data_IF_231764254052
#
_entry.id   IF_231764254052
#
_cell.length_a   1.000
_cell.length_b   1.000
_cell.length_c   1.000
_cell.angle_alpha   90.00
_cell.angle_beta   90.00
_cell.angle_gamma   90.00
#
_symmetry.space_group_name_H-M   'P 1'
#
loop_
_entity.id
_entity.type
_entity.pdbx_description
1 polymer ?
#
# COMPACT_ATOMS: atom_id res chain seq x y z
N UNK A 1 -21.13 18.11 -8.25
CA UNK A 1 -20.01 18.18 -6.78
C UNK A 1 -19.77 16.89 -6.81
N UNK A 2 -18.35 16.40 -6.87
CA UNK A 2 -17.58 15.20 -6.47
C UNK A 2 -17.65 15.05 -4.82
N UNK A 3 -18.08 13.58 -5.05
CA UNK A 3 -17.73 13.14 -3.39
C UNK A 3 -16.83 12.08 -3.24
N UNK A 4 -16.13 12.64 -2.17
CA UNK A 4 -15.19 12.21 -1.63
C UNK A 4 -15.48 10.13 -1.25
N UNK A 5 -14.75 9.42 -1.91
CA UNK A 5 -15.51 8.17 -1.07
C UNK A 5 -13.77 7.59 -0.50
N UNK A 6 -14.17 6.28 0.28
CA UNK A 6 -12.63 6.27 1.10
C UNK A 6 -12.98 4.04 0.99
N UNK A 7 -12.00 3.98 0.29
CA UNK A 7 -11.62 2.34 0.12
C UNK A 7 -10.77 2.14 1.83
N UNK A 8 -11.71 0.99 2.60
CA UNK A 8 -10.93 0.18 3.41
C UNK A 8 -9.48 -0.66 3.03
N UNK A 9 -8.49 -0.84 3.47
CA UNK A 9 -7.55 -1.77 2.83
C UNK A 9 -7.46 -2.54 4.02
N UNK A 10 -8.25 -3.89 4.61
CA UNK A 10 -7.68 -4.38 5.46
C UNK A 10 -6.36 -4.76 5.34
N UNK A 11 -5.66 -5.29 6.31
CA UNK A 11 -4.31 -5.45 6.65
C UNK A 11 -3.53 -4.63 6.48
N UNK A 12 -3.54 -3.46 6.05
CA UNK A 12 -2.62 -2.74 5.52
C UNK A 12 -2.56 -1.46 6.55
N UNK A 13 -1.45 -1.61 7.85
CA UNK A 13 -1.30 -0.79 8.72
C UNK A 13 0.32 -0.32 8.59
N UNK A 14 0.90 -0.67 7.62
CA UNK A 14 2.52 -0.13 7.95
C UNK A 14 2.70 0.58 7.06
N UNK A 15 2.53 1.85 7.34
CA UNK A 15 3.56 3.10 6.25
C UNK A 15 4.26 2.84 5.86
N UNK A 16 5.28 2.51 6.03
CA UNK A 16 6.92 2.51 5.93
C UNK A 16 6.48 1.25 4.49
N UNK A 17 6.28 0.22 4.52
CA UNK A 17 5.91 -0.43 3.58
C UNK A 17 4.64 -0.03 2.46
N UNK A 18 3.70 0.23 2.97
CA UNK A 18 2.78 0.59 1.81
C UNK A 18 3.39 2.04 1.34
N UNK A 19 4.32 2.62 1.41
CA UNK A 19 5.75 3.49 0.70
C UNK A 19 6.54 2.93 -0.31
N UNK A 20 6.81 2.11 0.33
CA UNK A 20 7.91 0.76 -0.74
C UNK A 20 6.99 0.29 -1.67
N UNK A 21 5.82 -0.38 -1.40
CA UNK A 21 4.80 -0.94 -2.20
C UNK A 21 4.42 -0.14 -3.44
N UNK A 22 4.41 0.96 -3.11
CA UNK A 22 4.02 2.20 -4.05
C UNK A 22 4.96 2.64 -5.04
N UNK A 23 6.08 2.61 -4.31
CA UNK A 23 7.56 3.17 -5.28
C UNK A 23 8.22 2.35 -6.16
N UNK A 24 7.83 0.65 -5.56
CA UNK A 24 7.71 -0.58 -6.78
C UNK A 24 7.02 -0.46 -7.99
N UNK A 25 6.04 -0.03 -7.53
CA UNK A 25 4.56 0.21 -8.22
C UNK A 25 4.38 1.49 -9.49
N UNK A 26 6.03 1.96 -9.53
CA UNK A 26 6.28 3.13 -9.80
C UNK A 26 5.45 4.24 -9.71
N UNK A 27 4.98 4.77 -8.94
CA UNK A 27 3.87 5.06 -8.07
C UNK A 27 4.64 6.57 -7.29
N UNK A 28 4.99 7.85 -7.53
CA UNK A 28 4.99 9.21 -7.07
C UNK A 28 4.48 9.34 -5.79
N UNK A 29 4.88 9.33 -4.93
CA UNK A 29 4.53 9.79 -3.19
C UNK A 29 4.85 10.75 -2.97
N UNK A 30 4.05 11.90 -1.75
CA UNK A 30 4.60 12.64 -1.85
C UNK A 30 3.60 13.36 -0.08
N UNK A 31 4.86 13.20 0.77
CA UNK A 31 4.48 13.43 2.36
C UNK A 31 4.02 14.45 2.68
N UNK A 32 3.07 14.75 3.68
CA UNK A 32 3.06 16.13 4.21
C UNK A 32 4.12 16.45 5.00
N UNK A 33 4.74 17.64 5.26
CA UNK A 33 5.58 18.45 5.83
C UNK A 33 5.10 18.57 7.41
N UNK A 34 3.98 18.64 7.72
CA UNK A 34 2.84 18.86 8.72
C UNK A 34 1.45 17.93 8.64
N UNK A 35 1.87 17.30 9.86
CA UNK A 35 0.51 16.15 10.14
C UNK A 35 -0.99 16.59 9.53
N UNK A 36 -1.29 16.79 8.73
CA UNK A 36 -2.68 16.88 8.76
C UNK A 36 -3.71 15.83 9.21
N UNK A 37 -4.75 16.26 10.03
CA UNK A 37 -5.92 15.84 11.10
C UNK A 37 -7.18 16.29 10.32
N UNK A 38 -7.68 15.19 9.79
CA UNK A 38 -9.51 15.24 9.90
C UNK A 38 -10.45 14.52 9.88
N UNK A 39 -11.28 15.15 10.37
CA UNK A 39 -12.53 13.61 11.05
C UNK A 39 -12.24 12.55 11.69
N UNK A 40 -11.25 12.87 12.36
CA UNK A 40 -10.83 11.07 13.32
C UNK A 40 -9.45 10.81 12.45
N UNK A 41 -9.03 11.25 11.85
CA UNK A 41 -8.30 10.24 11.48
C UNK A 41 -7.04 11.01 10.29
N UNK A 42 -5.55 10.51 10.11
CA UNK A 42 -4.53 11.28 10.29
C UNK A 42 -4.17 10.90 8.84
N UNK A 43 -4.28 12.54 7.93
CA UNK A 43 -3.37 11.88 6.34
C UNK A 43 -1.88 11.91 6.75
N UNK A 44 -1.32 10.46 5.86
CA UNK A 44 -0.03 9.65 6.39
C UNK A 44 0.61 10.32 4.62
N UNK A 45 -0.38 10.33 3.93
CA UNK A 45 0.87 10.47 2.39
C UNK A 45 -0.05 11.09 1.23
N UNK A 46 -0.03 11.59 0.24
CA UNK A 46 -0.53 11.72 -1.26
C UNK A 46 0.10 10.58 -2.44
N UNK A 47 -0.69 10.32 -3.32
CA UNK A 47 -0.10 9.65 -4.33
C UNK A 47 -0.59 10.08 -5.22
N UNK A 48 0.08 10.26 -6.18
CA UNK A 48 -0.56 11.13 -7.81
C UNK A 48 -0.64 9.35 -8.61
N UNK A 49 -1.50 8.91 -9.26
CA UNK A 49 -1.88 7.72 -9.57
C UNK A 49 -3.52 8.24 -10.63
N UNK A 50 -2.40 7.94 -11.98
CA UNK A 50 -2.76 8.54 -13.08
C UNK A 50 -3.15 9.59 -13.09
N UNK A 51 -2.28 10.82 -12.60
CA UNK A 51 -2.62 12.10 -12.75
C UNK A 51 -3.50 12.43 -11.71
N UNK A 52 -4.02 11.99 -11.21
CA UNK A 52 -5.15 12.02 -9.74
C UNK A 52 -5.13 12.23 -8.56
N UNK A 53 -5.02 12.86 -7.72
CA UNK A 53 -4.04 12.73 -6.46
C UNK A 53 -5.30 11.89 -5.37
N UNK A 54 -4.32 11.07 -4.93
CA UNK A 54 -4.96 9.93 -3.78
C UNK A 54 -4.86 10.40 -2.26
N UNK A 55 -5.14 10.55 -1.14
CA UNK A 55 -5.10 10.15 0.11
C UNK A 55 -4.68 8.88 0.97
N UNK A 56 -3.87 8.75 1.12
CA UNK A 56 -3.65 7.37 2.04
C UNK A 56 -3.87 8.09 3.91
N UNK A 57 -4.69 7.79 4.52
CA UNK A 57 -5.02 7.99 5.96
C UNK A 57 -5.32 6.86 6.94
N UNK A 58 -4.73 7.03 8.09
CA UNK A 58 -4.51 6.43 8.97
C UNK A 58 -5.73 6.40 10.07
N UNK A 59 -6.93 5.15 10.22
CA UNK A 59 -7.96 5.56 11.34
C UNK A 59 -7.02 4.97 12.75
N UNK A 60 -8.56 5.08 13.63
CA UNK A 60 -7.87 4.83 15.25
C UNK A 60 -7.79 3.52 15.33
N UNK A 61 -8.13 2.63 14.36
CA UNK A 61 -7.23 1.17 15.21
C UNK A 61 -6.11 0.49 13.97
N UNK A 62 -5.45 1.59 13.47
CA UNK A 62 -4.60 1.64 12.77
C UNK A 62 -4.19 0.94 11.31
N UNK A 63 -5.48 1.13 10.81
CA UNK A 63 -5.55 0.51 9.76
C UNK A 63 -5.59 1.81 8.37
N UNK A 64 -4.55 1.72 7.20
CA UNK A 64 -4.34 2.92 6.06
C UNK A 64 -5.85 2.81 5.14
N UNK A 65 -5.97 3.79 5.00
CA UNK A 65 -7.48 3.48 3.73
C UNK A 65 -6.72 4.50 2.67
N UNK A 66 -7.71 4.66 1.63
CA UNK A 66 -7.02 5.29 0.86
C UNK A 66 -8.15 6.01 0.22
N UNK A 67 -8.15 7.39 0.23
CA UNK A 67 -9.57 8.29 -0.33
C UNK A 67 -9.14 9.30 -1.36
N UNK A 68 -10.33 9.36 -1.92
CA UNK A 68 -9.97 9.91 -3.29
C UNK A 68 -11.49 10.43 -4.23
N UNK A 69 -11.43 11.31 -5.01
CA UNK A 69 -12.82 11.53 -5.52
C UNK A 69 -13.46 10.33 -6.16
N UNK A 70 -14.53 10.39 -5.67
CA UNK A 70 -15.90 9.14 -6.28
C UNK A 70 -15.28 8.92 -8.13
N UNK A 71 -15.60 10.14 -8.69
CA UNK A 71 -15.65 9.96 -9.87
C UNK A 71 -14.60 9.62 -10.86
N UNK A 72 -13.33 8.95 -9.84
CA UNK A 72 -11.95 8.53 -10.63
C UNK A 72 -12.43 7.16 -10.22
N UNK A 73 -12.36 6.17 -11.79
CA UNK A 73 -12.73 5.29 -11.86
C UNK A 73 -11.02 4.11 -11.25
N UNK A 74 -10.29 4.96 -10.83
CA UNK A 74 -9.03 3.94 -9.98
C UNK A 74 -9.18 3.68 -8.84
N UNK A 75 -9.73 4.20 -8.12
CA UNK A 75 -10.07 3.75 -6.68
C UNK A 75 -11.09 3.01 -6.72
N UNK A 76 -11.80 2.92 -7.43
CA UNK A 76 -12.86 1.64 -7.55
C UNK A 76 -12.72 0.34 -8.07
N UNK A 77 -11.17 0.69 -8.66
CA UNK A 77 -10.48 -0.70 -9.51
C UNK A 77 -10.22 -1.59 -8.26
N UNK A 78 -10.64 -2.18 -8.53
CA UNK A 78 -10.28 -4.00 -7.67
C UNK A 78 -9.09 -4.24 -7.94
N UNK A 79 -8.81 -3.97 -9.99
CA UNK A 79 -7.44 -4.59 -10.30
C UNK A 79 -6.31 -3.94 -9.40
N UNK A 80 -6.52 -2.71 -9.66
CA UNK A 80 -5.13 -1.84 -8.79
C UNK A 80 -5.50 -1.97 -7.23
N UNK A 81 -6.38 -2.26 -6.93
CA UNK A 81 -6.18 -2.30 -5.28
C UNK A 81 -5.61 -3.90 -4.87
N UNK A 82 -5.86 -4.81 -5.90
CA UNK A 82 -5.08 -6.15 -5.68
C UNK A 82 -3.98 -6.28 -5.85
N UNK A 83 -3.46 -5.73 -7.35
CA UNK A 83 -1.92 -5.17 -7.20
C UNK A 83 -0.89 -4.72 -6.00
N UNK A 84 -1.69 -3.44 -5.53
CA UNK A 84 -1.27 -3.01 -4.44
C UNK A 84 -1.04 -3.91 -3.19
N UNK A 85 -2.48 -4.74 -2.84
CA UNK A 85 -2.31 -5.60 -1.87
C UNK A 85 -1.01 -6.43 -1.78
N UNK A 86 -0.97 -7.18 -3.27
CA UNK A 86 -0.52 -8.00 -3.24
C UNK A 86 1.13 -7.53 -3.27
N UNK A 87 1.61 -6.51 -4.09
CA UNK A 87 3.13 -5.49 -3.32
C UNK A 87 3.09 -5.77 -2.09
N UNK A 88 2.18 -5.20 -1.58
CA UNK A 88 2.39 -4.58 0.06
C UNK A 88 2.53 -6.01 0.53
N UNK A 89 1.89 -7.24 0.25
CA UNK A 89 2.63 -8.44 1.08
C UNK A 89 3.64 -9.23 0.87
N UNK A 90 4.48 -8.73 -0.48
CA UNK A 90 5.39 -9.16 -0.88
C UNK A 90 6.37 -8.65 0.04
N UNK A 91 6.63 -7.40 -0.04
CA UNK A 91 7.23 -5.84 0.83
C UNK A 91 7.87 -6.35 2.11
N UNK A 92 6.21 -6.48 2.90
CA UNK A 92 5.94 -6.99 4.15
C UNK A 92 6.74 -8.48 4.29
N UNK A 93 6.49 -9.74 3.72
CA UNK A 93 7.69 -10.65 3.39
C UNK A 93 8.85 -10.44 3.25
N UNK A 94 9.84 -9.78 2.11
CA UNK A 94 10.97 -9.30 2.18
C UNK A 94 11.00 -8.66 3.39
N UNK A 95 10.64 -7.94 4.30
CA UNK A 95 11.32 -7.12 5.64
C UNK A 95 11.27 -8.31 6.65
N UNK A 96 10.34 -9.16 6.86
CA UNK A 96 10.43 -10.15 7.77
C UNK A 96 11.38 -11.03 7.56
N UNK A 97 11.17 -11.86 5.96
CA UNK A 97 13.27 -12.68 5.93
C UNK A 97 14.54 -12.09 6.06
N UNK A 98 14.66 -10.52 6.30
CA UNK A 98 15.56 -10.01 6.77
C UNK A 98 15.73 -9.88 7.97
N UNK A 99 14.49 -9.19 9.10
CA UNK A 99 14.78 -9.68 10.15
C UNK A 99 15.05 -10.83 10.90
N UNK A 100 14.37 -12.10 10.20
CA UNK A 100 14.32 -13.35 10.77
C UNK A 100 15.93 -13.80 10.22
N UNK A 101 16.99 -13.17 9.45
CA UNK A 101 18.36 -13.35 8.89
C UNK A 101 17.77 -14.28 7.93
N UNK A 102 16.95 -14.50 7.06
CA UNK A 102 17.11 -15.53 5.77
C UNK A 102 16.98 -14.69 4.80
N UNK A 103 17.70 -15.76 3.64
CA UNK A 103 17.95 -14.99 2.24
C UNK A 103 16.71 -15.22 1.70
N UNK A 104 16.42 -14.30 0.84
CA UNK A 104 15.23 -14.93 -0.37
C UNK A 104 16.26 -15.01 -1.54
N UNK A 105 15.86 -16.64 -1.14
CA UNK A 105 16.46 -17.18 -2.76
C UNK A 105 15.52 -17.27 -3.56
N UNK A 106 14.45 -16.98 -3.99
CA UNK A 106 13.69 -17.10 -5.26
C UNK A 106 12.06 -16.25 -4.88
N UNK A 107 11.67 -15.71 -5.71
CA UNK A 107 10.21 -14.98 -6.00
C UNK A 107 9.46 -15.51 -7.16
N UNK A 108 8.08 -16.34 -7.09
CA UNK A 108 7.81 -16.23 -8.31
C UNK A 108 6.15 -16.00 -8.48
N UNK A 109 5.67 -15.79 -9.28
CA UNK A 109 3.95 -15.16 -8.85
C UNK A 109 3.05 -16.32 -9.95
N UNK A 110 2.50 -16.68 -9.22
CA UNK A 110 1.95 -17.93 -9.19
C UNK A 110 0.41 -17.22 -10.41
N UNK A 111 -0.24 -18.57 -11.23
CA UNK A 111 -1.35 -18.07 -11.89
C UNK A 111 -2.36 -17.86 -11.31
N UNK A 112 -3.21 -17.73 -10.11
CA UNK A 112 -4.01 -17.19 -9.72
C UNK A 112 -3.37 -16.40 -8.44
N UNK A 113 -2.23 -15.03 -9.27
CA UNK A 113 -2.06 -13.60 -8.74
C UNK A 113 -1.12 -14.01 -7.20
N UNK A 114 -1.20 -14.99 -6.52
CA UNK A 114 -0.53 -15.18 -5.40
C UNK A 114 0.90 -15.44 -5.45
N UNK A 115 1.56 -14.83 -4.62
CA UNK A 115 3.19 -14.95 -4.89
C UNK A 115 4.03 -16.03 -3.95
N UNK A 116 4.84 -16.87 -4.55
CA UNK A 116 5.90 -17.85 -3.93
C UNK A 116 7.30 -16.81 -3.40
N UNK A 117 7.19 -17.25 -2.15
CA UNK A 117 8.23 -16.80 -1.98
C UNK A 117 9.78 -18.14 -1.17
N UNK A 118 10.41 -17.94 -1.77
CA UNK A 118 11.56 -19.32 -1.20
C UNK A 118 13.00 -18.34 -0.50
N UNK A 119 13.03 -19.14 0.96
CA UNK A 119 14.09 -18.40 2.05
C UNK A 119 14.78 -19.47 2.30
N UNK A 120 16.28 -18.93 2.42
CA UNK A 120 17.16 -19.25 2.91
C UNK A 120 17.63 -19.05 4.10
N UNK A 121 18.16 -19.36 5.50
CA UNK A 121 18.59 -19.22 6.45
C UNK A 121 19.82 -19.32 6.06
N UNK A 122 20.62 -17.66 6.70
CA UNK A 122 21.91 -17.71 6.78
C UNK A 122 22.58 -18.88 8.06
N UNK A 123 24.03 -18.71 7.42
CA UNK A 123 24.44 -19.34 8.28
C UNK A 123 25.72 -18.79 9.04
#
# INVERSE_FOLDING_TARGET
MSMTVQIAMKGITDLEILLTALHEMGINVIRPDVKQKKRGYNVLAFADIYARRVQFVQHKNGEINMVGDSDWRIIKDEGFQQRLRQQYSLETVKKKVVELRYDLASIETLENGAIKLVARAWR
#
